data_IF_864538294961
#
_entry.id   IF_864538294961
#
_cell.length_a   1.000
_cell.length_b   1.000
_cell.length_c   1.000
_cell.angle_alpha   90.00
_cell.angle_beta   90.00
_cell.angle_gamma   90.00
#
_symmetry.space_group_name_H-M   'P 1'
#
loop_
_entity.id
_entity.type
_entity.pdbx_description
1 polymer ?
#
# COMPACT_ATOMS: atom_id res chain seq x y z
N UNK A 1 -6.41 -25.72 -0.59
CA UNK A 1 -6.11 -24.03 -0.56
C UNK A 1 -7.19 -24.11 -1.37
N UNK A 2 -8.34 -22.88 0.11
CA UNK A 2 -9.80 -22.42 -1.04
C UNK A 2 -9.23 -21.31 -1.85
N UNK A 3 -9.93 -21.72 -3.12
CA UNK A 3 -9.73 -20.56 -3.90
C UNK A 3 -10.07 -19.24 -3.49
N UNK A 4 -9.71 -18.66 -2.73
CA UNK A 4 -10.10 -17.12 -2.44
C UNK A 4 -9.37 -16.12 -2.92
N UNK A 5 -10.49 -15.10 -3.71
CA UNK A 5 -9.61 -14.26 -4.40
C UNK A 5 -9.07 -12.98 -3.30
N UNK A 6 -7.73 -12.94 -3.55
CA UNK A 6 -6.79 -12.39 -2.30
C UNK A 6 -6.82 -10.60 -2.35
N UNK A 7 -7.41 -9.68 -3.10
CA UNK A 7 -7.61 -8.56 -3.86
C UNK A 7 -9.06 -7.80 -3.39
N UNK A 8 -9.36 -7.12 -2.28
CA UNK A 8 -10.21 -6.77 -1.67
C UNK A 8 -11.35 -5.77 -2.97
N UNK A 9 -10.57 -5.52 -4.22
CA UNK A 9 -11.34 -4.30 -5.31
C UNK A 9 -12.01 -5.50 -6.02
N UNK A 10 -11.74 -6.85 -6.09
CA UNK A 10 -12.40 -7.88 -6.88
C UNK A 10 -13.99 -8.63 -5.80
N UNK A 11 -14.10 -8.05 -4.79
CA UNK A 11 -15.07 -8.18 -3.93
C UNK A 11 -15.88 -7.43 -4.12
N UNK A 12 -17.52 -8.30 -4.36
CA UNK A 12 -18.43 -7.53 -3.58
C UNK A 12 -18.76 -6.45 -2.24
N UNK A 13 -19.18 -5.57 -1.96
CA UNK A 13 -18.98 -5.10 -0.91
C UNK A 13 -19.31 -5.40 0.50
N UNK A 14 -20.36 -6.57 0.69
CA UNK A 14 -20.97 -7.22 1.33
C UNK A 14 -19.51 -8.31 1.97
N UNK A 15 -19.34 -8.49 1.24
CA UNK A 15 -17.74 -10.20 1.28
C UNK A 15 -16.95 -9.79 2.00
N UNK A 16 -16.44 -8.03 1.35
CA UNK A 16 -15.06 -7.15 2.09
C UNK A 16 -15.92 -7.20 3.11
N UNK A 17 -17.10 -6.46 3.31
CA UNK A 17 -16.96 -6.36 4.68
C UNK A 17 -17.41 -7.34 6.22
N UNK A 18 -18.37 -8.00 5.87
CA UNK A 18 -17.74 -9.37 6.43
C UNK A 18 -16.82 -9.81 6.56
N UNK A 19 -15.41 -9.73 5.79
CA UNK A 19 -13.75 -9.96 6.70
C UNK A 19 -12.86 -9.62 7.13
N UNK A 20 -13.25 -7.95 6.85
CA UNK A 20 -12.85 -6.86 7.60
C UNK A 20 -13.21 -6.83 8.95
N UNK A 21 -14.93 -6.79 9.20
CA UNK A 21 -15.44 -6.07 10.59
C UNK A 21 -14.84 -6.80 11.80
N UNK A 22 -14.45 -7.81 12.11
CA UNK A 22 -13.73 -8.00 13.20
C UNK A 22 -12.84 -8.15 13.55
N UNK A 23 -11.55 -7.07 12.80
CA UNK A 23 -10.30 -6.71 13.04
C UNK A 23 -9.37 -7.60 12.72
N UNK A 24 -9.81 -9.18 12.50
CA UNK A 24 -8.52 -9.68 12.37
C UNK A 24 -8.23 -10.35 11.08
N UNK A 25 -8.58 -9.74 10.06
CA UNK A 25 -8.02 -10.03 8.74
C UNK A 25 -6.43 -9.19 8.50
N UNK A 26 -5.37 -9.58 8.19
CA UNK A 26 -4.82 -8.88 7.46
C UNK A 26 -5.02 -8.18 6.57
N UNK A 27 -4.92 -6.80 6.24
CA UNK A 27 -4.98 -6.40 5.01
C UNK A 27 -3.42 -5.65 4.71
N UNK A 28 -2.79 -5.92 3.76
CA UNK A 28 -1.45 -5.62 3.03
C UNK A 28 -1.71 -4.87 2.00
N UNK A 29 -0.98 -3.42 1.77
CA UNK A 29 -1.04 -2.48 0.92
C UNK A 29 0.06 -2.31 0.47
N UNK A 30 0.34 -2.86 -0.70
CA UNK A 30 1.08 -2.63 -1.61
C UNK A 30 1.35 -1.15 -2.04
N UNK A 31 2.77 -0.69 -2.22
CA UNK A 31 3.02 0.72 -2.42
C UNK A 31 4.39 0.94 -3.28
N UNK A 32 4.41 0.72 -4.45
CA UNK A 32 5.16 1.38 -5.29
C UNK A 32 5.49 2.58 -5.76
N UNK A 33 5.96 2.63 -7.28
CA UNK A 33 6.38 4.05 -8.10
C UNK A 33 6.15 3.47 -9.73
N UNK A 34 6.55 4.53 -10.36
CA UNK A 34 6.62 4.79 -11.83
C UNK A 34 7.64 5.12 -12.04
N UNK A 35 8.94 4.33 -12.51
CA UNK A 35 10.47 4.68 -12.17
C UNK A 35 10.71 3.84 -13.27
N UNK A 36 11.94 4.62 -13.92
CA UNK A 36 12.69 4.12 -15.14
C UNK A 36 13.68 3.18 -14.14
N UNK A 37 13.61 1.87 -14.94
CA UNK A 37 14.38 0.61 -14.40
C UNK A 37 15.50 0.20 -15.64
N UNK A 38 16.59 1.43 -16.34
CA UNK A 38 17.13 1.06 -16.96
C UNK A 38 16.29 0.59 -18.62
N UNK A 39 17.54 0.61 -19.49
CA UNK A 39 16.69 0.02 -21.00
C UNK A 39 16.18 -1.56 -21.18
N UNK A 40 15.93 -2.20 -20.25
CA UNK A 40 15.96 -3.42 -20.34
C UNK A 40 14.73 -3.59 -20.10
N UNK A 41 13.66 -3.05 -19.03
CA UNK A 41 12.83 -3.06 -17.95
C UNK A 41 11.74 -2.23 -18.22
N UNK A 42 10.48 -2.42 -17.92
CA UNK A 42 9.29 -1.61 -17.78
C UNK A 42 9.16 -0.14 -16.81
N UNK A 43 8.73 0.35 -16.59
CA UNK A 43 8.68 1.66 -15.36
C UNK A 43 7.49 1.34 -14.31
N UNK A 44 7.33 0.03 -14.10
CA UNK A 44 5.93 -0.05 -13.45
C UNK A 44 6.61 -1.56 -12.38
N UNK A 45 7.92 -1.61 -12.34
CA UNK A 45 8.59 -2.99 -11.70
C UNK A 45 7.89 -2.97 -10.32
N UNK A 46 8.40 -1.83 -9.53
CA UNK A 46 8.04 -1.23 -8.22
C UNK A 46 6.56 -1.69 -7.64
N UNK A 47 5.64 -1.41 -9.05
CA UNK A 47 4.62 -1.70 -8.60
C UNK A 47 3.88 -3.30 -8.47
N UNK A 48 4.50 -3.84 -9.28
CA UNK A 48 4.29 -5.15 -10.11
C UNK A 48 4.98 -6.26 -8.99
N UNK A 49 6.00 -6.13 -8.19
CA UNK A 49 6.54 -7.08 -7.75
C UNK A 49 5.93 -6.99 -6.31
N UNK A 50 5.94 -5.81 -5.67
CA UNK A 50 4.92 -5.93 -4.12
C UNK A 50 3.54 -6.52 -4.02
N UNK A 51 2.76 -5.84 -5.16
CA UNK A 51 1.63 -6.17 -5.83
C UNK A 51 1.39 -7.82 -5.58
N UNK A 52 2.50 -8.58 -6.06
CA UNK A 52 2.60 -10.10 -6.70
C UNK A 52 3.00 -10.53 -5.07
N UNK A 53 3.91 -10.15 -4.17
CA UNK A 53 4.28 -10.68 -3.54
C UNK A 53 2.78 -10.44 -1.98
N UNK A 54 2.50 -9.08 -2.05
CA UNK A 54 1.52 -9.28 -1.23
C UNK A 54 0.28 -10.23 -1.76
N UNK A 55 -0.20 -10.62 -2.81
CA UNK A 55 -1.04 -11.31 -3.29
C UNK A 55 -0.74 -12.59 -2.91
N UNK A 56 0.37 -12.96 -3.03
CA UNK A 56 1.19 -14.78 -2.43
C UNK A 56 1.30 -15.11 -0.83
N UNK A 57 1.47 -13.14 -0.26
CA UNK A 57 1.25 -13.91 1.22
C UNK A 57 0.07 -13.99 2.02
N UNK A 58 -0.68 -12.94 1.21
CA UNK A 58 -2.34 -13.02 1.39
C UNK A 58 -3.48 -14.30 1.42
N UNK A 59 -2.98 -15.00 -0.16
CA UNK A 59 -3.25 -16.20 0.17
C UNK A 59 -3.00 -17.26 1.34
N UNK A 60 -1.87 -17.28 2.05
CA UNK A 60 -1.23 -17.86 2.93
C UNK A 60 -1.76 -17.81 4.03
N UNK A 61 -1.72 -16.77 4.51
CA UNK A 61 -1.93 -16.20 5.72
C UNK A 61 -3.73 -15.78 5.95
N UNK A 62 -4.38 -16.07 4.64
CA UNK A 62 -6.47 -15.59 4.75
C UNK A 62 -5.94 -14.03 4.53
N UNK A 63 -5.32 -13.15 3.92
CA UNK A 63 -5.19 -12.10 3.93
C UNK A 63 -6.36 -10.78 2.97
N UNK A 64 -6.16 -9.95 3.28
CA UNK A 64 -6.60 -9.19 1.76
C UNK A 64 -5.54 -7.90 1.35
N UNK A 65 -5.56 -7.69 0.16
CA UNK A 65 -4.89 -7.15 -1.19
C UNK A 65 -5.49 -5.87 -0.98
N UNK A 66 -5.22 -4.43 -0.57
CA UNK A 66 -5.54 -3.36 -1.18
C UNK A 66 -5.19 -3.01 -2.34
N UNK A 67 -5.76 -1.97 -2.78
CA UNK A 67 -5.38 -1.52 -4.41
C UNK A 67 -3.79 -1.06 -4.10
N UNK A 68 -2.89 -1.49 -5.45
CA UNK A 68 -1.90 -0.90 -5.20
C UNK A 68 -1.31 0.60 -5.57
N UNK A 69 -0.68 0.90 -4.84
CA UNK A 69 -0.04 2.61 -5.18
C UNK A 69 0.84 2.31 -6.18
N UNK A 70 0.26 3.28 -7.35
CA UNK A 70 1.26 2.88 -8.57
C UNK A 70 2.06 4.39 -8.91
N UNK A 71 2.09 4.91 -8.14
CA UNK A 71 2.85 6.47 -7.56
C UNK A 71 3.51 6.72 -6.55
N UNK A 72 4.94 6.82 -6.91
CA UNK A 72 5.63 6.80 -5.52
C UNK A 72 6.29 8.41 -5.19
N UNK A 73 7.20 8.24 -4.32
CA UNK A 73 8.09 9.53 -3.66
C UNK A 73 9.52 9.95 -5.11
N UNK A 74 10.01 11.38 -4.93
CA UNK A 74 10.66 11.09 -5.88
C UNK A 74 12.12 10.54 -5.73
N UNK A 75 12.22 9.63 -7.13
CA UNK A 75 13.53 8.97 -6.94
C UNK A 75 14.72 10.33 -6.71
N UNK A 76 15.82 9.02 -6.03
CA UNK A 76 17.26 9.60 -5.65
C UNK A 76 17.70 9.19 -6.35
N UNK A 77 19.11 9.88 -6.57
CA UNK A 77 20.34 9.74 -7.22
C UNK A 77 20.71 8.82 -6.67
N UNK A 78 21.23 8.10 -5.89
CA UNK A 78 21.73 6.97 -5.30
C UNK A 78 20.86 5.57 -5.18
N UNK A 79 19.74 5.48 -5.10
CA UNK A 79 18.18 4.60 -4.76
C UNK A 79 17.83 4.29 -5.94
N UNK A 80 17.62 5.29 -7.15
CA UNK A 80 16.41 4.89 -8.03
C UNK A 80 16.99 5.80 -9.59
N UNK A 81 18.74 6.24 -9.21
CA UNK A 81 19.06 7.28 -10.38
C UNK A 81 18.88 8.51 -10.69
N UNK A 82 17.46 9.12 -10.01
CA UNK A 82 16.71 10.38 -10.15
C UNK A 82 16.01 10.68 -10.59
N UNK A 83 15.05 11.28 -10.09
CA UNK A 83 13.62 11.70 -10.75
C UNK A 83 13.95 12.74 -12.10
N UNK A 84 15.08 13.18 -12.08
CA UNK A 84 15.22 13.83 -13.82
C UNK A 84 15.35 12.43 -15.12
N UNK A 85 15.04 11.65 -14.86
CA UNK A 85 15.14 10.60 -15.85
C UNK A 85 13.73 10.46 -16.09
N UNK A 86 13.25 10.54 -17.58
CA UNK A 86 12.41 10.59 -18.59
C UNK A 86 11.38 8.77 -17.64
N UNK A 87 9.78 9.29 -17.99
CA UNK A 87 9.03 8.32 -17.55
C UNK A 87 8.72 7.77 -15.96
N UNK A 88 10.23 8.37 -15.11
CA UNK A 88 9.87 8.47 -13.71
C UNK A 88 8.97 9.81 -13.36
N UNK A 89 7.37 9.04 -12.68
CA UNK A 89 6.50 9.44 -12.60
C UNK A 89 6.05 9.80 -10.79
N UNK A 90 6.33 10.90 -9.92
CA UNK A 90 6.58 10.73 -8.51
C UNK A 90 6.22 12.03 -8.24
N UNK A 91 5.34 11.78 -6.99
CA UNK A 91 4.59 12.15 -5.97
C UNK A 91 5.66 13.29 -4.90
N UNK A 92 4.85 14.32 -4.52
CA UNK A 92 5.48 14.95 -3.28
C UNK A 92 4.96 14.52 -1.96
N UNK A 93 5.87 14.24 -1.77
CA UNK A 93 6.18 13.93 0.19
C UNK A 93 4.09 13.87 0.85
N UNK A 94 4.28 15.06 0.64
CA UNK A 94 3.03 15.29 1.29
C UNK A 94 1.53 14.43 1.30
N UNK A 95 1.65 14.59 -0.78
CA UNK A 95 0.66 13.65 -1.22
C UNK A 95 0.91 12.50 -1.00
N UNK A 96 2.02 11.88 -1.36
CA UNK A 96 1.89 10.28 -0.40
C UNK A 96 1.78 10.36 0.89
N UNK A 97 2.10 10.98 1.80
CA UNK A 97 1.93 10.89 2.82
C UNK A 97 -0.06 11.06 3.50
N UNK A 98 -0.81 11.71 2.73
CA UNK A 98 -1.86 12.35 2.83
C UNK A 98 -2.73 11.03 2.20
N UNK A 99 -2.44 10.50 0.95
CA UNK A 99 -3.07 9.42 0.58
C UNK A 99 -3.25 8.23 1.09
N UNK A 100 -2.02 8.18 1.57
CA UNK A 100 -1.75 6.40 2.53
C UNK A 100 -2.40 6.59 3.75
N UNK A 101 -2.25 7.86 4.53
CA UNK A 101 -2.91 7.76 5.60
C UNK A 101 -4.64 7.89 5.38
N UNK A 102 -5.16 8.42 4.64
CA UNK A 102 -6.60 8.79 3.99
C UNK A 102 -7.01 7.17 3.83
N UNK A 103 -5.72 6.38 2.97
CA UNK A 103 -6.66 4.63 3.16
C UNK A 103 -6.55 4.22 4.00
N UNK A 104 -5.40 4.32 4.59
CA UNK A 104 -5.56 3.12 6.41
C UNK A 104 -6.50 3.93 7.20
N UNK A 105 -6.48 5.20 7.14
CA UNK A 105 -8.33 5.58 8.32
C UNK A 105 -9.34 4.66 7.75
N UNK A 106 -10.03 4.92 6.24
CA UNK A 106 -10.70 4.07 5.81
C UNK A 106 -11.45 2.94 6.13
N UNK A 107 -9.55 2.15 5.69
CA UNK A 107 -9.80 0.64 6.40
C UNK A 107 -10.23 0.25 7.93
N UNK A 108 -9.79 1.25 8.16
CA UNK A 108 -9.87 1.27 9.79
C UNK A 108 -11.46 1.62 10.75
N UNK A 109 -11.86 2.43 9.57
CA UNK A 109 -13.64 2.69 9.65
C UNK A 109 -14.20 1.90 9.42
N UNK A 110 -13.99 0.91 8.49
CA UNK A 110 -14.26 -0.06 8.03
C UNK A 110 -14.47 -1.84 9.08
N UNK A 111 -13.54 -1.33 9.98
CA UNK A 111 -13.07 -2.44 10.97
C UNK A 111 -11.99 -3.17 10.89
N UNK A 112 -10.96 -2.79 9.81
CA UNK A 112 -9.81 -3.13 9.62
C UNK A 112 -9.07 -2.55 10.41
N UNK A 113 -7.83 -3.58 11.59
CA UNK A 113 -6.94 -3.24 12.40
C UNK A 113 -5.38 -3.82 11.97
N UNK A 114 -5.37 -5.14 11.31
CA UNK A 114 -4.18 -5.61 11.23
C UNK A 114 -3.47 -5.43 9.46
N UNK A 115 -2.58 -4.28 9.76
CA UNK A 115 -1.72 -3.32 8.33
C UNK A 115 -0.69 -3.72 8.17
N UNK A 116 -0.76 -4.32 7.00
CA UNK A 116 0.85 -3.99 6.44
C UNK A 116 1.43 -3.47 5.52
N UNK A 117 2.36 -3.02 4.80
CA UNK A 117 2.29 -1.58 3.85
C UNK A 117 3.66 -2.50 3.46
N UNK A 118 3.35 -2.97 2.40
CA UNK A 118 4.53 -3.65 1.46
C UNK A 118 4.83 -2.63 0.19
N UNK A 119 6.21 -2.27 0.69
CA UNK A 119 6.96 -0.98 0.13
C UNK A 119 7.74 -1.60 -1.49
N UNK A 120 7.59 -1.28 -2.06
CA UNK A 120 8.76 -1.49 -3.73
C UNK A 120 9.60 -0.79 -4.01
N UNK A 121 9.11 0.63 -3.37
CA UNK A 121 10.37 1.84 -3.88
C UNK A 121 10.87 2.42 -2.97
N UNK A 122 12.47 2.56 -2.66
CA UNK A 122 12.77 2.42 -2.13
C UNK A 122 12.62 3.80 -0.90
N UNK A 123 12.35 4.71 -2.03
CA UNK A 123 12.07 6.54 -1.49
C UNK A 123 10.84 6.46 -0.54
N UNK A 124 10.30 5.72 -0.91
CA UNK A 124 8.57 5.81 -0.25
C UNK A 124 8.81 5.50 1.69
N UNK A 125 10.14 4.75 1.80
CA UNK A 125 9.67 4.56 3.74
C UNK A 125 9.62 5.33 4.44
N UNK A 126 9.75 6.70 4.26
CA UNK A 126 10.18 7.96 5.10
C UNK A 126 8.78 8.53 5.62
N UNK A 127 8.00 8.52 4.42
CA UNK A 127 6.72 8.95 4.01
C UNK A 127 5.86 7.81 4.03
N UNK A 128 6.37 6.41 4.73
CA UNK A 128 5.50 5.09 4.63
C UNK A 128 4.98 5.65 6.59
N UNK A 129 6.44 6.13 7.30
CA UNK A 129 6.13 6.22 8.47
C UNK A 129 5.10 7.12 9.01
N UNK A 130 5.50 8.06 8.57
CA UNK A 130 4.87 9.48 8.82
C UNK A 130 3.58 9.52 8.41
N UNK A 131 2.84 8.77 7.20
CA UNK A 131 1.52 8.54 6.72
C UNK A 131 0.84 7.61 7.88
N UNK A 132 1.72 6.48 8.28
CA UNK A 132 1.00 5.71 9.10
C UNK A 132 1.22 6.66 11.25
N UNK A 133 1.68 7.28 11.07
CA UNK A 133 2.03 7.90 12.57
C UNK A 133 0.69 8.76 12.36
N UNK A 134 0.37 9.69 11.23
CA UNK A 134 -0.66 10.52 11.47
C UNK A 134 -1.62 9.86 11.45
N UNK A 135 -2.19 8.61 10.80
CA UNK A 135 -3.53 8.04 10.63
C UNK A 135 -3.42 6.90 12.16
N UNK A 136 -2.22 6.61 12.89
CA UNK A 136 -2.64 6.11 14.18
C UNK A 136 -3.04 7.02 15.33
N UNK A 137 -2.45 8.48 14.62
CA UNK A 137 -2.73 9.81 15.99
C UNK A 137 -4.12 9.57 15.72
N UNK A 138 -4.64 10.49 14.23
CA UNK A 138 -5.99 10.13 14.30
C UNK A 138 -6.77 9.01 14.98
N UNK A 139 -6.72 7.79 14.58
CA UNK A 139 -7.75 6.60 15.02
C UNK A 139 -7.91 6.92 16.33
N UNK A 140 -6.77 7.58 17.30
CA UNK A 140 -6.84 7.38 18.96
C UNK A 140 -7.74 8.53 19.14
N UNK A 141 -7.57 9.46 18.63
CA UNK A 141 -8.58 10.70 18.90
C UNK A 141 -10.39 10.08 18.42
N UNK A 142 -10.49 9.07 17.35
CA UNK A 142 -11.41 8.66 17.01
C UNK A 142 -11.93 7.49 18.14
N UNK A 143 -11.18 7.05 18.89
CA UNK A 143 -11.08 6.43 20.19
C UNK A 143 -11.22 4.37 19.20
N UNK A 144 -10.49 4.39 17.86
CA UNK A 144 -10.23 3.64 17.93
C UNK A 144 -8.93 2.77 17.98
N UNK A 145 -8.29 1.91 18.31
CA UNK A 145 -7.16 1.19 19.03
C UNK A 145 -6.56 1.18 20.27
N UNK A 146 -7.70 1.99 21.32
CA UNK A 146 -7.27 1.17 22.40
C UNK A 146 -7.63 0.22 22.84
#
# INVERSE_FOLDING_TARGET
MTNQRPFAAEMPWPDFHARVKDGKTPILIPLGSMEQHGHHMPLHVDVLLPTEFARRVAQRVGGLVAPTFSYGYKSQQKCGGGNHMPGTVSLEGQTLVHQLRDVIKEFARHGGRNFAIVNGHYENSWFINEAVDLALRELRWDGIGN
#
